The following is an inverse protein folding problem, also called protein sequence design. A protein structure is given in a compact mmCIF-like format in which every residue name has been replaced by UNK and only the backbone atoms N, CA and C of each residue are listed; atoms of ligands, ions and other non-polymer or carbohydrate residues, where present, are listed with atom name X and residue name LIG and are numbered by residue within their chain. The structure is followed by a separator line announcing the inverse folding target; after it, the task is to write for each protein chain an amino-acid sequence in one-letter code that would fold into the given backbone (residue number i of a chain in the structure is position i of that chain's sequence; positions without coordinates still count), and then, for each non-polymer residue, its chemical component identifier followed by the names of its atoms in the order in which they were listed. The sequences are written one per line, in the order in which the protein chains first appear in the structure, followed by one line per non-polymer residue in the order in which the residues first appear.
data_IF_414344426073
#
_entry.id   IF_414344426073
#
_cell.length_a   1.000
_cell.length_b   1.000
_cell.length_c   1.000
_cell.angle_alpha   90.00
_cell.angle_beta   90.00
_cell.angle_gamma   90.00
#
_symmetry.space_group_name_H-M   'P 1'
#
loop_
_entity.id
_entity.type
_entity.pdbx_description
1 polymer ?
#
# COMPACT_ATOMS: atom_id res chain seq x y z
N UNK A 1 39.68 -36.87 -17.04
CA UNK A 1 38.63 -35.85 -17.07
C UNK A 1 38.35 -34.49 -17.43
N UNK A 2 38.41 -33.76 -18.05
CA UNK A 2 38.27 -32.72 -18.53
C UNK A 2 36.75 -32.09 -17.68
N UNK A 3 37.44 -30.81 -16.90
CA UNK A 3 36.12 -29.67 -16.44
C UNK A 3 35.62 -29.19 -17.91
N UNK A 4 35.77 -29.59 -18.69
CA UNK A 4 35.07 -28.65 -20.02
C UNK A 4 33.94 -29.80 -21.12
N UNK A 5 33.92 -30.69 -21.06
CA UNK A 5 32.74 -31.67 -21.58
C UNK A 5 31.47 -31.50 -20.96
N UNK A 6 30.93 -30.70 -20.17
CA UNK A 6 30.30 -30.26 -19.60
C UNK A 6 29.28 -29.48 -19.91
N UNK A 7 29.95 -28.70 -20.65
CA UNK A 7 29.25 -27.48 -21.49
C UNK A 7 28.41 -27.24 -22.53
N UNK A 8 28.02 -29.01 -22.54
CA UNK A 8 27.37 -28.96 -24.14
C UNK A 8 25.42 -30.06 -23.68
N UNK A 9 24.36 -29.28 -23.30
CA UNK A 9 23.24 -29.44 -23.49
C UNK A 9 22.65 -28.99 -22.21
N UNK A 10 22.41 -27.22 -22.26
CA UNK A 10 21.18 -26.92 -21.65
C UNK A 10 21.29 -25.79 -22.24
N UNK A 11 20.30 -25.48 -23.23
CA UNK A 11 20.46 -24.41 -23.86
C UNK A 11 19.26 -23.02 -23.24
N UNK A 12 19.37 -23.15 -21.72
CA UNK A 12 18.81 -22.31 -20.78
C UNK A 12 19.01 -21.81 -19.62
N UNK A 13 19.59 -20.42 -20.02
CA UNK A 13 19.86 -19.84 -18.60
C UNK A 13 19.77 -19.91 -17.38
N UNK A 14 20.50 -19.18 -16.56
CA UNK A 14 20.15 -19.35 -14.88
C UNK A 14 18.43 -18.80 -14.34
N UNK A 15 18.24 -17.89 -15.92
CA UNK A 15 16.58 -17.34 -15.56
C UNK A 15 15.49 -18.10 -15.94
N UNK A 16 16.14 -20.05 -16.22
CA UNK A 16 14.79 -20.66 -16.45
C UNK A 16 14.64 -21.52 -15.26
N UNK A 17 14.98 -21.31 -13.99
CA UNK A 17 15.11 -22.11 -12.87
C UNK A 17 13.31 -21.62 -12.10
N UNK A 18 13.33 -20.17 -12.20
CA UNK A 18 12.29 -19.45 -12.12
C UNK A 18 11.38 -19.83 -12.73
N UNK A 19 11.29 -20.40 -13.96
CA UNK A 19 10.36 -20.30 -14.97
C UNK A 19 10.38 -21.94 -15.30
N UNK A 20 10.43 -22.76 -14.30
CA UNK A 20 9.56 -24.35 -14.68
C UNK A 20 8.17 -24.20 -14.11
N UNK A 21 7.38 -23.85 -15.55
CA UNK A 21 5.78 -24.29 -15.19
C UNK A 21 5.75 -25.81 -14.53
N UNK A 22 5.04 -25.96 -13.40
CA UNK A 22 4.63 -27.78 -13.50
C UNK A 22 5.76 -28.87 -13.92
N UNK A 23 6.65 -29.01 -13.11
CA UNK A 23 7.65 -29.54 -14.04
C UNK A 23 7.72 -31.32 -13.21
N UNK A 24 7.63 -32.64 -14.31
CA UNK A 24 7.53 -33.56 -14.08
C UNK A 24 9.23 -33.88 -14.46
N UNK A 25 9.97 -34.18 -13.65
CA UNK A 25 11.15 -35.06 -13.24
C UNK A 25 10.95 -36.37 -13.56
N UNK A 26 12.02 -36.83 -14.34
CA UNK A 26 11.97 -38.34 -14.32
C UNK A 26 13.92 -38.25 -13.60
N UNK A 27 13.74 -39.51 -12.63
CA UNK A 27 15.34 -39.96 -12.07
C UNK A 27 15.22 -40.90 -13.02
N UNK A 28 16.90 -41.22 -13.49
CA UNK A 28 17.20 -42.60 -14.05
C UNK A 28 18.17 -42.99 -13.16
N UNK A 29 17.77 -44.40 -12.92
CA UNK A 29 18.60 -45.51 -11.99
C UNK A 29 19.43 -45.77 -12.93
N UNK A 30 20.97 -46.07 -12.72
CA UNK A 30 21.69 -46.78 -13.91
C UNK A 30 21.65 -48.06 -13.76
N UNK A 31 19.95 -48.74 -13.40
CA UNK A 31 20.19 -50.16 -12.80
C UNK A 31 18.15 -50.28 -12.86
N UNK A 32 17.40 -51.06 -13.63
CA UNK A 32 16.14 -51.62 -14.25
C UNK A 32 15.42 -51.55 -12.96
N UNK A 33 15.38 -50.27 -12.23
CA UNK A 33 14.37 -49.47 -11.53
C UNK A 33 13.05 -48.32 -13.09
N UNK A 34 12.16 -48.92 -12.63
CA UNK A 34 11.28 -47.72 -13.49
C UNK A 34 11.65 -45.92 -12.32
N UNK A 35 11.48 -45.53 -13.81
CA UNK A 35 11.65 -43.72 -13.30
C UNK A 35 10.86 -43.53 -12.42
N UNK A 36 11.35 -42.54 -11.19
CA UNK A 36 10.46 -42.16 -10.06
C UNK A 36 9.60 -40.97 -11.04
N UNK A 37 8.48 -40.37 -11.23
CA UNK A 37 8.17 -39.32 -11.68
C UNK A 37 8.41 -38.64 -10.34
N UNK A 38 9.39 -37.71 -10.30
CA UNK A 38 9.18 -36.07 -9.39
C UNK A 38 8.39 -35.38 -9.57
N UNK A 39 6.93 -34.51 -9.11
CA UNK A 39 6.16 -33.42 -9.46
C UNK A 39 6.39 -32.51 -8.62
N UNK A 40 7.10 -31.54 -9.35
CA UNK A 40 7.43 -30.51 -8.68
C UNK A 40 6.24 -28.97 -9.08
N UNK A 41 5.51 -29.18 -7.59
CA UNK A 41 4.57 -27.82 -7.74
C UNK A 41 4.75 -26.80 -7.02
N UNK A 42 4.36 -26.08 -8.16
CA UNK A 42 4.64 -24.23 -7.41
C UNK A 42 3.97 -23.98 -6.35
N UNK A 43 3.69 -23.47 -5.53
CA UNK A 43 2.56 -22.83 -4.60
C UNK A 43 1.58 -22.03 -5.64
N UNK A 44 0.35 -22.21 -6.08
CA UNK A 44 -0.47 -21.21 -6.18
C UNK A 44 -0.59 -20.04 -6.15
N UNK A 45 -0.99 -18.85 -6.40
CA UNK A 45 -0.70 -17.61 -6.40
C UNK A 45 -1.84 -17.16 -5.89
N UNK A 46 -3.01 -18.03 -5.80
CA UNK A 46 -3.99 -17.37 -5.05
C UNK A 46 -4.10 -18.29 -3.53
N UNK A 47 -2.80 -19.19 -2.46
CA UNK A 47 -2.61 -19.38 -1.76
C UNK A 47 -2.00 -18.63 -0.66
N UNK A 48 -1.24 -17.10 -1.58
CA UNK A 48 -0.75 -16.50 -0.69
C UNK A 48 -1.58 -15.90 0.61
N UNK A 49 -2.88 -15.51 0.44
CA UNK A 49 -3.40 -15.22 1.37
C UNK A 49 -3.62 -16.51 2.67
N UNK A 50 -3.59 -17.40 2.31
CA UNK A 50 -3.57 -17.95 3.19
C UNK A 50 -2.70 -18.31 4.30
N UNK A 51 -0.85 -18.07 3.38
CA UNK A 51 -0.08 -18.10 4.09
C UNK A 51 0.77 -16.61 4.55
N UNK A 52 -0.07 -15.96 4.52
CA UNK A 52 -0.09 -14.62 5.13
C UNK A 52 -1.61 -14.85 6.67
N UNK A 53 -2.00 -15.09 6.63
CA UNK A 53 -2.76 -15.84 7.65
C UNK A 53 -2.13 -16.76 8.88
N UNK A 54 -1.20 -17.72 8.30
CA UNK A 54 -0.66 -18.11 9.37
C UNK A 54 0.58 -17.86 9.78
N UNK A 55 1.35 -16.30 9.13
CA UNK A 55 1.67 -15.53 9.91
C UNK A 55 1.44 -14.45 10.52
N UNK A 56 0.29 -14.72 10.77
CA UNK A 56 -0.53 -13.93 11.68
C UNK A 56 -0.80 -12.39 10.92
N UNK A 57 -0.80 -12.38 9.56
CA UNK A 57 -0.57 -11.25 8.65
C UNK A 57 -2.48 -11.15 8.19
N UNK A 58 -3.33 -10.39 9.08
CA UNK A 58 -4.95 -10.61 8.85
C UNK A 58 -5.15 -9.73 8.23
N UNK A 59 -4.69 -8.83 8.28
CA UNK A 59 -5.07 -7.16 7.44
C UNK A 59 -4.38 -7.52 5.57
N UNK A 60 -3.22 -7.98 5.84
CA UNK A 60 -2.54 -7.96 4.29
C UNK A 60 -3.62 -9.21 3.69
N UNK A 61 -4.10 -10.37 4.80
CA UNK A 61 -4.35 -11.29 3.96
C UNK A 61 -6.02 -10.76 3.36
N UNK A 62 -6.01 -10.14 4.04
CA UNK A 62 -7.77 -9.36 3.59
C UNK A 62 -7.75 -8.57 2.39
N UNK A 63 -6.87 -7.84 2.47
CA UNK A 63 -6.82 -7.04 1.00
C UNK A 63 -6.10 -7.64 -0.36
N UNK A 64 -5.31 -8.83 0.04
CA UNK A 64 -5.23 -9.66 -0.93
C UNK A 64 -5.84 -10.53 -1.65
N UNK A 65 -6.48 -11.07 -0.44
CA UNK A 65 -8.08 -11.93 -0.49
C UNK A 65 -9.00 -10.84 -1.74
N UNK A 66 -9.82 -9.68 -1.32
CA UNK A 66 -10.34 -8.98 -1.82
C UNK A 66 -9.77 -8.73 -3.12
N UNK A 67 -8.37 -8.50 -3.38
CA UNK A 67 -7.93 -8.52 -4.52
C UNK A 67 -8.29 -9.20 -5.74
N UNK A 68 -8.21 -10.67 -5.40
CA UNK A 68 -8.21 -11.62 -6.06
C UNK A 68 -10.03 -12.26 -6.26
N UNK A 69 -10.67 -11.55 -5.72
CA UNK A 69 -12.49 -11.53 -5.33
C UNK A 69 -12.66 -10.76 -6.28
N UNK A 70 -11.93 -9.87 -6.69
CA UNK A 70 -12.71 -8.09 -7.31
C UNK A 70 -12.61 -8.43 -8.84
N UNK A 71 -13.42 -8.37 -9.91
CA UNK A 71 -13.82 -8.43 -11.31
C UNK A 71 -12.19 -7.77 -11.42
N UNK A 72 -11.54 -8.02 -12.64
CA UNK A 72 -10.52 -7.80 -13.28
C UNK A 72 -10.39 -6.43 -13.70
N UNK A 73 -9.66 -5.26 -13.02
CA UNK A 73 -9.38 -4.39 -13.34
C UNK A 73 -8.08 -3.71 -13.70
N UNK A 74 -7.22 -3.21 -13.69
CA UNK A 74 -5.93 -2.63 -13.79
C UNK A 74 -6.03 -0.83 -13.64
N UNK A 75 -5.67 -0.46 -12.26
CA UNK A 75 -5.83 0.87 -12.14
C UNK A 75 -4.77 1.57 -13.00
N UNK A 76 -5.49 2.82 -14.00
CA UNK A 76 -4.67 3.41 -14.55
C UNK A 76 -3.40 4.20 -14.45
N UNK A 77 -2.31 4.06 -14.50
CA UNK A 77 -0.93 4.21 -14.67
C UNK A 77 -0.91 5.94 -13.91
N UNK A 78 -1.55 6.82 -14.52
CA UNK A 78 -1.81 8.40 -14.23
C UNK A 78 -2.37 8.43 -12.74
N UNK A 79 -3.13 7.21 -12.29
CA UNK A 79 -3.59 7.58 -10.67
C UNK A 79 -2.20 7.54 -9.95
N UNK A 80 -1.03 7.19 -10.34
CA UNK A 80 0.29 6.88 -9.46
C UNK A 80 0.60 8.73 -9.42
N UNK A 81 0.42 9.49 -10.54
CA UNK A 81 0.90 11.24 -10.43
C UNK A 81 0.06 12.16 -9.34
N UNK A 82 0.12 12.89 -8.65
CA UNK A 82 -0.80 13.58 -7.95
C UNK A 82 -1.92 14.07 -8.58
N UNK A 83 -1.65 14.79 -9.38
CA UNK A 83 -2.18 15.57 -10.63
C UNK A 83 -3.53 15.11 -11.00
N UNK A 84 -3.27 13.59 -11.54
CA UNK A 84 -3.79 12.70 -12.19
C UNK A 84 -5.18 12.02 -11.99
N UNK A 85 -4.75 12.12 -10.58
CA UNK A 85 -5.87 11.28 -9.49
C UNK A 85 -6.77 11.73 -9.41
N UNK A 86 -8.27 10.62 -9.48
CA UNK A 86 -9.49 10.78 -9.67
C UNK A 86 -10.01 11.65 -8.64
N UNK A 87 -10.96 12.67 -8.38
CA UNK A 87 -11.78 13.05 -7.41
C UNK A 87 -12.21 11.83 -6.29
N UNK A 88 -11.38 11.98 -4.92
CA UNK A 88 -12.23 10.52 -4.23
C UNK A 88 -13.40 10.23 -4.06
N UNK A 89 -14.60 11.31 -4.47
CA UNK A 89 -15.30 11.15 -4.14
C UNK A 89 -15.82 10.11 -5.33
N UNK A 90 -14.95 10.60 -6.64
CA UNK A 90 -15.84 9.58 -7.39
C UNK A 90 -15.57 8.54 -7.93
N UNK A 91 -14.80 7.37 -6.91
CA UNK A 91 -14.27 6.12 -6.76
C UNK A 91 -15.74 5.48 -6.73
N UNK A 92 -15.85 4.55 -7.82
CA UNK A 92 -16.81 3.15 -7.28
C UNK A 92 -15.99 2.06 -5.88
N UNK A 93 -17.16 1.74 -5.19
CA UNK A 93 -16.74 0.12 -4.53
C UNK A 93 -15.72 -0.76 -4.72
N UNK A 94 -16.21 -0.84 -5.91
CA UNK A 94 -15.43 -2.43 -6.53
C UNK A 94 -13.40 -1.50 -7.01
N UNK A 95 -13.60 0.46 -6.88
CA UNK A 95 -12.56 0.96 -7.21
C UNK A 95 -11.69 1.30 -5.67
N UNK A 96 -12.21 1.19 -4.46
CA UNK A 96 -12.12 1.74 -3.29
C UNK A 96 -12.46 0.93 -1.94
N UNK A 97 -11.48 0.60 -1.58
CA UNK A 97 -11.77 -0.13 0.18
C UNK A 97 -11.63 1.41 1.25
N UNK A 98 -13.08 1.26 2.02
CA UNK A 98 -13.21 1.72 3.10
C UNK A 98 -12.92 1.15 4.75
N UNK A 99 -12.71 -0.36 4.10
CA UNK A 99 -13.29 -1.40 5.39
C UNK A 99 -12.31 -2.19 5.94
N UNK A 100 -11.22 -2.25 5.35
CA UNK A 100 -10.29 -3.41 5.62
C UNK A 100 -9.26 -2.68 6.46
N UNK A 101 -8.43 -1.49 5.92
CA UNK A 101 -7.57 -1.16 6.76
C UNK A 101 -7.99 0.12 7.88
N UNK A 102 -7.72 -0.58 9.19
CA UNK A 102 -8.53 0.56 10.46
C UNK A 102 -6.84 1.05 10.80
N UNK A 103 -7.77 2.22 11.15
CA UNK A 103 -6.46 3.19 11.77
C UNK A 103 -6.05 2.40 13.54
N UNK A 104 -7.25 1.78 13.92
CA UNK A 104 -7.53 1.55 15.37
C UNK A 104 -5.75 0.03 15.13
N UNK A 105 -5.88 -0.93 13.90
CA UNK A 105 -4.70 -1.60 13.54
C UNK A 105 -3.35 -0.75 13.84
N UNK A 106 -3.69 0.45 12.35
CA UNK A 106 -2.37 0.44 11.54
C UNK A 106 -1.68 1.43 13.13
N UNK A 107 -2.18 1.93 14.20
CA UNK A 107 -1.90 2.66 15.16
C UNK A 107 -1.16 1.51 16.37
N UNK A 108 -1.13 0.21 15.88
CA UNK A 108 -0.58 -0.57 16.84
C UNK A 108 1.14 -1.02 16.18
N UNK A 109 1.50 -0.60 14.96
CA UNK A 109 2.45 0.16 14.61
C UNK A 109 3.77 1.31 14.86
N UNK A 110 4.75 1.23 15.27
CA UNK A 110 5.55 2.46 15.64
C UNK A 110 5.21 3.38 14.65
N UNK A 111 5.80 2.68 13.41
CA UNK A 111 5.91 3.89 12.29
C UNK A 111 4.76 4.36 11.66
N UNK A 112 3.59 4.08 11.71
CA UNK A 112 2.11 4.83 11.65
C UNK A 112 2.51 6.38 12.58
N UNK A 113 2.39 5.44 14.10
CA UNK A 113 2.75 6.34 15.48
C UNK A 113 3.71 7.78 15.39
N UNK A 114 4.58 7.47 14.18
CA UNK A 114 5.55 8.63 14.32
C UNK A 114 4.64 9.59 13.06
N UNK A 115 4.90 8.81 12.14
CA UNK A 115 3.91 9.44 11.01
C UNK A 115 2.75 10.48 10.97
N UNK A 116 2.01 10.06 11.54
CA UNK A 116 0.81 10.43 12.94
C UNK A 116 1.52 11.85 13.49
N UNK A 117 2.29 11.59 14.47
CA UNK A 117 3.32 12.85 14.86
C UNK A 117 3.57 13.81 13.67
N UNK A 118 4.59 13.15 12.80
CA UNK A 118 5.07 13.98 11.71
C UNK A 118 3.72 15.24 10.82
N UNK A 119 2.95 14.09 10.46
CA UNK A 119 1.65 14.66 9.56
C UNK A 119 0.89 16.32 10.56
N UNK A 120 1.15 15.65 12.01
CA UNK A 120 0.59 16.95 12.81
C UNK A 120 1.52 18.39 13.19
N UNK A 121 3.01 18.31 13.10
CA UNK A 121 4.05 18.89 13.29
C UNK A 121 4.09 20.09 12.19
N UNK A 122 3.23 19.04 9.99
CA UNK A 122 3.08 19.85 9.72
C UNK A 122 1.94 20.50 8.96
N UNK A 123 1.14 20.66 10.21
CA UNK A 123 0.05 21.23 9.90
C UNK A 123 -0.16 23.49 9.42
N UNK A 124 0.86 23.90 10.09
CA UNK A 124 1.47 25.15 10.23
C UNK A 124 2.62 25.62 9.17
N UNK A 125 2.44 24.54 8.50
CA UNK A 125 3.99 24.84 7.16
C UNK A 125 3.15 25.92 6.60
N UNK A 126 4.05 26.56 5.52
CA UNK A 126 3.37 27.46 4.32
C UNK A 126 3.16 26.90 3.16
N UNK A 127 3.17 25.68 2.53
CA UNK A 127 1.94 24.31 2.16
C UNK A 127 0.79 24.47 2.55
N UNK A 128 0.78 23.83 3.93
CA UNK A 128 -0.46 23.60 4.61
C UNK A 128 -1.36 25.22 4.91
N UNK A 129 -0.97 26.00 4.90
CA UNK A 129 -1.27 27.35 5.05
C UNK A 129 -2.24 27.76 3.59
N UNK A 130 -0.88 27.57 2.77
CA UNK A 130 -1.86 27.96 1.25
C UNK A 130 -3.18 26.75 1.08
N UNK A 131 -2.65 25.26 0.71
CA UNK A 131 -3.93 24.50 1.20
C UNK A 131 -4.84 24.67 1.32
N UNK A 132 -4.57 25.27 2.72
CA UNK A 132 -5.92 25.47 3.33
C UNK A 132 -7.55 26.60 3.05
N UNK A 133 -6.32 27.74 3.14
CA UNK A 133 -6.90 28.88 2.32
C UNK A 133 -7.43 28.48 0.84
N UNK A 134 -6.95 27.78 -0.12
CA UNK A 134 -7.56 27.23 -1.28
C UNK A 134 -9.01 26.24 -0.82
N UNK A 135 -9.41 25.42 -0.02
CA UNK A 135 -9.87 24.76 0.68
C UNK A 135 -10.75 25.67 1.10
N UNK A 136 -10.78 26.45 1.79
CA UNK A 136 -11.54 27.79 2.69
C UNK A 136 -12.07 28.49 1.44
N UNK A 137 -11.44 29.05 0.19
CA UNK A 137 -12.08 29.64 -0.66
C UNK A 137 -13.23 28.83 -1.64
N UNK A 138 -12.70 27.74 -1.43
CA UNK A 138 -14.03 26.68 -2.12
C UNK A 138 -15.30 26.41 -1.63
N UNK A 139 -14.93 26.58 -0.30
CA UNK A 139 -16.10 26.02 0.62
C UNK A 139 -16.68 27.99 0.76
N UNK A 140 -16.50 29.08 0.47
CA UNK A 140 -16.84 30.22 -0.04
C UNK A 140 -16.48 31.42 1.09
N UNK A 141 -15.27 30.71 1.66
CA UNK A 141 -14.38 32.11 2.65
C UNK A 141 -13.90 33.61 2.22
N UNK A 142 -14.78 34.23 2.20
CA UNK A 142 -13.77 35.47 1.72
C UNK A 142 -14.04 36.68 3.07
N UNK A 143 -13.34 38.45 3.16
CA UNK A 143 -12.62 39.09 3.81
C UNK A 143 -14.03 39.21 4.75
N UNK A 144 -15.20 39.22 4.61
CA UNK A 144 -16.39 39.14 5.39
C UNK A 144 -17.52 38.59 6.01
N UNK A 145 -17.42 36.70 5.74
CA UNK A 145 -17.63 35.84 5.52
C UNK A 145 -16.72 34.67 6.21
N UNK A 146 -17.28 34.24 7.80
CA UNK A 146 -17.36 33.38 8.13
C UNK A 146 -17.56 32.05 7.41
N UNK A 147 -16.35 30.85 7.35
CA UNK A 147 -16.29 29.76 7.04
C UNK A 147 -15.90 28.63 7.77
N UNK A 148 -17.11 27.21 7.96
CA UNK A 148 -17.11 26.69 8.49
C UNK A 148 -16.06 25.05 7.32
N UNK A 149 -14.82 24.44 7.67
CA UNK A 149 -14.22 23.76 6.79
C UNK A 149 -14.40 22.52 7.82
N UNK A 150 -15.59 21.64 6.75
CA UNK A 150 -15.47 20.05 6.88
C UNK A 150 -16.59 19.72 8.69
N UNK A 151 -16.68 18.39 8.85
CA UNK A 151 -17.32 18.06 10.08
C UNK A 151 -17.22 16.25 10.27
N UNK A 152 -17.03 16.25 11.58
CA UNK A 152 -16.29 14.86 12.23
C UNK A 152 -17.09 14.37 11.62
N UNK A 153 -18.05 14.03 11.01
CA UNK A 153 -19.06 12.87 10.68
C UNK A 153 -18.18 12.75 9.47
N UNK A 154 -17.75 12.91 9.08
CA UNK A 154 -16.94 13.04 7.54
C UNK A 154 -16.04 11.50 6.92
N UNK A 155 -16.30 10.97 6.32
CA UNK A 155 -15.29 9.59 5.59
C UNK A 155 -13.87 10.04 5.04
N UNK A 156 -13.15 9.43 5.48
CA UNK A 156 -11.86 9.56 5.10
C UNK A 156 -11.44 9.98 3.66
N UNK A 157 -12.55 9.80 2.59
CA UNK A 157 -12.88 10.37 0.94
C UNK A 157 -12.92 11.68 0.97
N UNK A 158 -14.22 12.26 2.23
CA UNK A 158 -14.81 13.22 2.31
C UNK A 158 -14.06 14.52 2.60
N UNK A 159 -12.76 13.87 3.43
CA UNK A 159 -11.60 14.64 3.98
C UNK A 159 -10.94 15.39 3.27
N UNK A 160 -10.50 13.77 2.61
CA UNK A 160 -9.38 13.99 1.51
C UNK A 160 -10.04 15.15 0.73
N UNK A 161 -11.38 14.98 -0.22
CA UNK A 161 -11.79 15.99 -0.99
C UNK A 161 -11.91 17.73 -0.49
N UNK A 162 -12.21 17.76 0.91
CA UNK A 162 -12.82 18.96 1.30
C UNK A 162 -12.08 19.58 2.33
N UNK A 163 -11.15 18.93 2.94
CA UNK A 163 -10.35 19.43 4.15
C UNK A 163 -8.71 19.02 4.63
N UNK A 164 -8.52 18.21 3.99
CA UNK A 164 -6.87 17.65 3.76
C UNK A 164 -6.16 18.71 3.15
N UNK A 165 -5.02 19.01 4.78
CA UNK A 165 -4.00 19.78 4.41
C UNK A 165 -2.93 19.37 4.47
N UNK A 166 -2.28 18.38 4.58
CA UNK A 166 -0.91 17.92 4.67
C UNK A 166 -0.79 16.52 4.80
N UNK A 167 0.49 15.68 4.52
CA UNK A 167 0.56 13.91 4.91
C UNK A 167 1.90 13.99 5.00
N UNK A 168 2.26 12.57 5.59
CA UNK A 168 3.49 12.50 5.92
C UNK A 168 3.66 11.10 5.58
N UNK A 169 5.09 10.36 4.75
CA UNK A 169 4.99 9.44 4.18
C UNK A 169 5.78 7.93 5.03
N UNK A 170 5.21 6.83 5.53
CA UNK A 170 5.49 5.85 6.46
C UNK A 170 5.96 4.53 5.95
N UNK A 171 6.90 4.30 6.13
CA UNK A 171 7.11 2.57 5.22
C UNK A 171 8.60 2.78 4.78
N UNK A 172 9.42 1.54 4.25
CA UNK A 172 10.63 1.68 4.00
C UNK A 172 10.85 -0.20 3.62
N UNK A 173 11.65 0.10 2.69
CA UNK A 173 12.50 -1.11 2.30
C UNK A 173 13.13 -2.17 3.24
N UNK A 174 13.78 -1.38 3.98
CA UNK A 174 14.43 -1.91 5.21
C UNK A 174 13.36 -2.71 6.50
N UNK A 175 12.19 -2.04 6.28
CA UNK A 175 11.24 -2.56 7.52
C UNK A 175 11.02 -4.18 7.50
N UNK A 176 10.49 -4.56 8.80
CA UNK A 176 10.58 -5.71 9.41
C UNK A 176 9.30 -6.22 8.34
N UNK A 177 8.98 -7.57 7.85
CA UNK A 177 8.16 -8.39 7.17
C UNK A 177 6.86 -8.63 8.63
N UNK A 178 6.25 -7.80 8.56
CA UNK A 178 5.04 -7.79 9.25
C UNK A 178 3.60 -7.50 8.48
N UNK A 179 2.46 -7.76 9.41
CA UNK A 179 0.95 -7.37 8.30
C UNK A 179 1.26 -6.32 7.97
N UNK A 180 1.70 -5.04 8.43
CA UNK A 180 1.73 -3.86 7.52
C UNK A 180 2.37 -3.89 6.62
N UNK A 181 3.68 -4.34 6.36
CA UNK A 181 4.35 -4.21 5.25
C UNK A 181 3.64 -5.09 4.27
N UNK A 182 2.92 -6.16 4.17
CA UNK A 182 2.71 -6.75 3.65
C UNK A 182 1.19 -6.46 2.81
N UNK A 183 0.68 -5.55 3.82
CA UNK A 183 -0.41 -5.35 3.87
C UNK A 183 -0.05 -3.59 2.49
N UNK A 184 0.49 -2.62 3.36
CA UNK A 184 0.58 -1.54 2.84
C UNK A 184 2.24 -0.83 2.20
N UNK A 185 2.98 -1.52 2.66
CA UNK A 185 4.62 -1.24 1.90
C UNK A 185 5.27 -0.06 2.27
N UNK A 186 4.69 1.00 1.60
CA UNK A 186 5.19 2.40 1.81
C UNK A 186 3.57 3.06 1.49
N UNK A 187 2.98 4.02 2.39
CA UNK A 187 2.28 4.30 2.77
C UNK A 187 2.21 5.79 2.82
N UNK A 188 0.99 6.23 2.50
CA UNK A 188 0.99 7.79 2.95
C UNK A 188 -0.25 7.86 3.93
N UNK A 189 0.01 8.86 5.27
CA UNK A 189 -0.93 9.10 6.16
C UNK A 189 -0.89 10.77 5.44
N UNK A 190 -2.49 10.91 5.66
CA UNK A 190 -2.97 12.32 5.44
C UNK A 190 -3.20 13.20 6.55
N UNK A 191 -3.39 13.91 6.58
CA UNK A 191 -4.08 15.04 7.70
C UNK A 191 -5.36 15.83 7.60
N UNK A 192 -6.50 16.30 7.43
CA UNK A 192 -7.56 17.19 7.43
C UNK A 192 -7.59 17.56 8.39
N UNK A 193 -8.22 19.27 8.49
CA UNK A 193 -9.09 19.23 9.39
C UNK A 193 -9.87 20.19 9.81
N UNK A 194 -10.61 19.84 10.53
CA UNK A 194 -12.24 20.70 10.55
C UNK A 194 -12.73 21.98 11.82
N UNK A 195 -13.16 22.86 11.46
CA UNK A 195 -12.93 23.97 12.21
C UNK A 195 -13.74 25.31 11.29
N UNK A 196 -13.17 26.51 11.87
CA UNK A 196 -14.28 27.73 11.79
C UNK A 196 -13.41 28.75 11.74
N UNK A 197 -13.14 29.70 10.75
CA UNK A 197 -12.45 30.93 10.05
C UNK A 197 -13.13 31.80 10.72
N UNK A 198 -12.09 33.08 11.79
CA UNK A 198 -12.53 33.90 12.35
C UNK A 198 -11.64 35.48 12.21
N UNK A 199 -12.05 36.63 12.61
CA UNK A 199 -11.18 37.85 11.38
C UNK A 199 -11.23 38.74 13.58
N UNK A 200 -9.91 39.10 13.25
CA UNK A 200 -10.07 40.25 14.16
C UNK A 200 -9.09 41.35 13.14
N UNK A 201 -10.02 42.58 13.79
CA UNK A 201 -10.14 43.94 13.59
C UNK A 201 -8.41 44.23 13.93
N UNK A 202 -7.44 44.86 13.36
CA UNK A 202 -6.11 45.79 13.73
C UNK A 202 -6.73 46.87 13.86
N UNK A 203 -6.46 47.17 14.70
CA UNK A 203 -6.72 49.21 15.07
C UNK A 203 -6.02 49.96 14.75
N UNK A 204 -4.37 49.34 14.19
CA UNK A 204 -3.52 50.76 14.33
C UNK A 204 -3.82 50.69 12.35
N UNK A 205 -4.68 49.90 11.41
CA UNK A 205 -4.50 50.16 10.29
C UNK A 205 -6.10 49.64 9.60
N UNK A 206 -7.43 49.65 10.64
CA UNK A 206 -8.23 49.21 10.05
C UNK A 206 -8.32 48.07 9.01
N UNK A 207 -7.14 46.70 8.96
CA UNK A 207 -6.83 45.95 7.84
C UNK A 207 -7.31 44.38 9.27
N UNK A 208 -8.72 43.62 8.21
CA UNK A 208 -8.72 42.48 9.22
C UNK A 208 -7.65 41.30 8.63
N UNK A 209 -7.35 40.76 10.24
CA UNK A 209 -6.59 39.68 9.84
C UNK A 209 -7.76 38.77 10.38
N UNK A 210 -6.87 37.52 9.48
CA UNK A 210 -7.65 36.30 9.10
C UNK A 210 -7.48 35.13 10.13
N UNK A 211 -7.96 34.10 11.24
CA UNK A 211 -7.46 33.24 11.37
C UNK A 211 -8.39 31.25 11.16
N UNK A 212 -7.93 30.61 11.50
CA UNK A 212 -8.90 29.49 11.23
C UNK A 212 -8.51 28.61 12.77
N UNK A 213 -9.59 28.42 13.21
CA UNK A 213 -9.58 27.62 15.11
C UNK A 213 -9.61 26.13 14.43
N UNK A 214 -8.90 24.90 14.84
CA UNK A 214 -9.36 23.35 14.29
C UNK A 214 -10.18 23.90 15.30
N UNK A 215 -10.59 23.03 15.30
CA UNK A 215 -11.61 21.74 16.29
C UNK A 215 -11.38 20.38 16.57
N UNK A 216 -10.97 19.93 15.53
CA UNK A 216 -10.49 18.79 15.28
C UNK A 216 -9.42 18.26 14.21
N UNK A 217 -8.61 17.67 14.35
CA UNK A 217 -7.38 16.81 13.14
C UNK A 217 -7.94 15.56 13.08
N UNK A 218 -8.09 15.41 11.58
CA UNK A 218 -8.29 13.72 11.59
C UNK A 218 -6.84 13.28 10.33
N UNK A 219 -6.87 12.26 10.80
CA UNK A 219 -5.95 11.34 10.69
C UNK A 219 -6.39 9.60 9.49
N UNK A 220 -5.51 9.99 8.32
CA UNK A 220 -6.18 8.31 7.67
C UNK A 220 -5.42 8.33 6.87
N UNK A 221 -5.11 6.92 6.66
CA UNK A 221 -4.25 6.43 5.39
C UNK A 221 -5.09 6.20 4.26
N UNK A 222 -4.10 6.93 2.87
CA UNK A 222 -4.66 6.30 1.58
C UNK A 222 -3.70 6.09 0.59
N UNK A 223 -3.89 4.78 0.01
CA UNK A 223 -2.41 4.00 -0.15
C UNK A 223 -3.31 3.20 -1.81
N UNK A 224 -2.63 2.97 -2.87
CA UNK A 224 -3.12 2.06 -3.72
C UNK A 224 -2.40 0.28 -3.68
N UNK A 225 -3.45 -0.29 -3.97
CA UNK A 225 -3.30 -1.69 -3.61
C UNK A 225 -3.37 -2.24 -4.91
N UNK A 226 -2.13 -2.02 -6.11
CA UNK A 226 -2.13 -2.71 -6.98
C UNK A 226 -0.88 -3.69 -7.19
N UNK A 227 -0.69 -4.48 -8.57
CA UNK A 227 0.21 -4.93 -9.10
C UNK A 227 0.66 -5.08 -10.21
N UNK A 228 0.97 -3.65 -10.56
CA UNK A 228 1.48 -2.83 -11.91
C UNK A 228 2.52 -2.44 -12.19
N UNK A 229 3.64 -2.54 -13.16
CA UNK A 229 5.17 -2.17 -12.98
C UNK A 229 5.67 -3.86 -12.49
N UNK A 230 7.04 -3.58 -12.95
CA UNK A 230 7.89 -4.09 -12.32
C UNK A 230 8.22 -4.79 -10.93
N UNK A 231 8.08 -5.70 -9.93
CA UNK A 231 8.40 -5.47 -8.64
C UNK A 231 8.06 -7.32 -8.20
N UNK A 232 9.14 -7.26 -7.75
CA UNK A 232 9.27 -8.65 -6.90
C UNK A 232 8.83 -8.31 -5.45
N UNK A 233 7.77 -9.29 -5.35
CA UNK A 233 6.90 -9.69 -4.07
C UNK A 233 7.43 -10.78 -3.02
N UNK A 234 8.36 -11.51 -3.00
CA UNK A 234 9.14 -11.86 -2.06
C UNK A 234 8.44 -13.43 -2.81
N UNK A 235 9.79 -14.78 -1.79
CA UNK A 235 9.45 -16.44 -2.25
C UNK A 235 8.19 -16.43 -1.33
N UNK A 236 7.43 -17.14 -1.83
CA UNK A 236 6.47 -17.34 -0.84
C UNK A 236 6.08 -19.38 -0.92
N UNK A 237 5.80 -19.41 0.38
CA UNK A 237 5.51 -21.36 0.80
C UNK A 237 4.25 -21.15 1.18
N UNK A 238 3.27 -22.42 1.23
CA UNK A 238 2.13 -22.39 1.50
C UNK A 238 2.15 -22.10 2.73
N UNK A 239 2.99 -21.21 3.88
CA UNK A 239 2.75 -21.22 5.43
C UNK A 239 3.42 -19.63 5.62
N UNK A 240 4.13 -19.40 4.90
CA UNK A 240 5.11 -18.19 5.26
C UNK A 240 5.84 -17.52 3.67
N UNK A 241 5.83 -16.55 3.58
CA UNK A 241 7.13 -15.56 2.95
C UNK A 241 8.47 -16.19 3.63
N UNK A 242 9.65 -15.86 2.56
CA UNK A 242 10.70 -16.43 2.98
C UNK A 242 11.39 -15.47 3.39
N UNK A 243 12.55 -15.19 4.28
CA UNK A 243 13.20 -14.19 4.78
C UNK A 243 14.10 -13.45 3.63
N UNK A 244 14.45 -11.91 3.57
CA UNK A 244 15.82 -11.93 2.64
C UNK A 244 16.77 -13.11 2.42
N UNK A 245 17.52 -13.35 3.93
CA UNK A 245 18.33 -14.48 3.60
C UNK A 245 18.38 -15.62 3.18
N UNK A 246 16.76 -16.12 3.47
CA UNK A 246 16.34 -17.34 2.58
C UNK A 246 16.17 -17.00 1.43
N UNK A 247 15.66 -15.91 0.80
CA UNK A 247 15.66 -15.72 -0.42
C UNK A 247 16.76 -15.78 -1.22
N UNK A 248 17.66 -15.55 -0.74
CA UNK A 248 19.52 -15.29 -1.25
C UNK A 248 20.07 -16.83 -1.48
N UNK A 249 19.48 -17.60 -0.26
CA UNK A 249 19.56 -19.10 -0.09
C UNK A 249 18.89 -19.63 -1.63
N UNK A 250 17.78 -19.37 -1.44
CA UNK A 250 17.15 -19.85 -2.85
C UNK A 250 17.49 -20.04 -4.60
N UNK A 251 18.74 -18.91 -4.46
CA UNK A 251 19.24 -18.74 -5.24
C UNK A 251 20.42 -19.81 -6.02
N UNK A 252 20.86 -20.21 -4.96
CA UNK A 252 21.32 -21.44 -5.33
C UNK A 252 20.95 -23.44 -5.67
N UNK A 253 21.13 -23.59 -5.96
CA UNK A 253 20.40 -24.44 -6.57
C UNK A 253 20.64 -25.83 -5.40
N UNK A 254 21.96 -26.01 -4.51
CA UNK A 254 21.68 -26.67 -3.60
C UNK A 254 20.65 -25.87 -1.99
N UNK A 255 19.85 -25.15 -2.19
CA UNK A 255 19.79 -24.00 -1.22
C UNK A 255 18.16 -24.00 -1.61
N UNK A 256 17.86 -24.53 -2.73
CA UNK A 256 15.97 -24.52 -3.57
C UNK A 256 15.71 -26.11 -3.13
N UNK A 257 16.80 -27.28 -3.19
CA UNK A 257 16.61 -28.37 -2.69
C UNK A 257 16.28 -28.25 -1.21
N UNK A 258 16.87 -28.08 -0.39
CA UNK A 258 16.68 -27.15 1.05
C UNK A 258 15.25 -26.66 1.31
N UNK A 259 15.05 -25.75 0.60
CA UNK A 259 13.93 -24.99 1.25
C UNK A 259 12.32 -25.87 1.30
N UNK A 260 12.64 -26.49 -0.25
CA UNK A 260 11.48 -27.08 -0.89
C UNK A 260 11.46 -29.02 -0.08
N UNK A 261 12.63 -29.11 0.76
CA UNK A 261 12.71 -30.19 2.03
C UNK A 261 11.74 -30.20 2.97
N UNK A 262 12.43 -28.46 3.45
CA UNK A 262 11.89 -28.06 4.54
C UNK A 262 10.77 -27.67 4.73
N UNK A 263 10.31 -27.08 3.61
CA UNK A 263 9.00 -25.64 3.59
C UNK A 263 7.93 -26.49 2.62
N UNK A 264 8.25 -27.08 2.09
CA UNK A 264 7.50 -27.85 1.03
C UNK A 264 7.44 -26.99 -0.38
N UNK A 265 6.29 -26.74 -1.29
CA UNK A 265 6.28 -26.20 -2.50
C UNK A 265 6.51 -24.47 -2.10
N UNK A 266 6.94 -23.83 -3.08
CA UNK A 266 7.29 -22.52 -3.05
C UNK A 266 7.45 -21.67 -4.75
N UNK A 267 7.04 -20.19 -4.45
CA UNK A 267 7.41 -19.76 -5.56
C UNK A 267 7.73 -18.26 -5.57
N UNK A 268 8.92 -18.19 -6.26
CA UNK A 268 8.80 -16.52 -6.69
C UNK A 268 8.22 -15.98 -7.07
N UNK A 269 7.18 -14.68 -6.70
CA UNK A 269 6.21 -13.81 -7.13
C UNK A 269 6.31 -12.64 -7.42
N UNK A 270 5.76 -12.17 -8.13
CA UNK A 270 6.07 -10.70 -9.53
C UNK A 270 4.80 -10.45 -9.20
N UNK A 271 4.60 -8.79 -9.50
CA UNK A 271 3.42 -8.21 -10.28
C UNK A 271 3.42 -8.50 -11.24
N UNK A 272 3.86 -9.62 -12.44
CA UNK A 272 3.92 -10.15 -13.28
C UNK A 272 2.88 -11.54 -13.40
N UNK A 273 2.82 -12.21 -12.19
CA UNK A 273 2.05 -13.16 -11.88
C UNK A 273 0.25 -12.50 -11.46
N UNK A 274 0.41 -11.92 -11.01
CA UNK A 274 -1.12 -11.05 -10.54
C UNK A 274 -1.44 -10.56 -11.81
N UNK A 275 -0.69 -9.52 -13.02
CA UNK A 275 -1.42 -9.38 -14.28
C UNK A 275 -1.47 -10.69 -15.18
N UNK A 276 -1.04 -11.86 -15.23
CA UNK A 276 -0.92 -13.21 -15.49
C UNK A 276 -2.23 -13.73 -15.31
N UNK A 277 -2.16 -13.76 -13.75
CA UNK A 277 -3.93 -14.14 -13.15
C UNK A 277 -4.84 -13.50 -13.55
N UNK A 278 -5.02 -12.35 -13.66
CA UNK A 278 -5.97 -11.14 -14.06
C UNK A 278 -6.56 -11.71 -15.66
N UNK A 279 -5.46 -11.47 -15.69
CA UNK A 279 -5.69 -11.81 -18.17
C UNK A 279 -6.22 -13.24 -17.90
N UNK A 280 -5.68 -14.37 -17.07
CA UNK A 280 -6.39 -15.72 -17.48
C UNK A 280 -7.41 -15.74 -16.51
N UNK A 281 -7.68 -15.55 -15.52
CA UNK A 281 -9.08 -15.45 -14.45
C UNK A 281 -9.92 -14.65 -14.95
N UNK A 282 -9.90 -13.53 -15.27
CA UNK A 282 -10.87 -12.07 -15.41
C UNK A 282 -11.13 -11.66 -14.19
N UNK A 283 -10.11 -11.74 -13.21
CA UNK A 283 -9.99 -11.88 -11.91
C UNK A 283 -8.98 -10.81 -11.20
N UNK A 284 -8.91 -10.21 -10.07
CA UNK A 284 -7.72 -9.33 -9.93
C UNK A 284 -8.13 -8.27 -9.82
N UNK A 285 -8.35 -7.21 -8.58
CA UNK A 285 -8.95 -5.95 -9.69
C UNK A 285 -8.18 -5.14 -8.24
N UNK A 286 -7.14 -4.61 -9.07
CA UNK A 286 -6.79 -3.24 -8.16
C UNK A 286 -8.16 -2.17 -7.64
N UNK A 287 -7.50 -1.65 -6.38
CA UNK A 287 -7.75 -0.82 -5.65
C UNK A 287 -7.55 0.55 -4.66
N UNK A 288 -7.78 1.46 -4.44
CA UNK A 288 -7.85 2.47 -3.51
C UNK A 288 -8.02 2.02 -2.15
N UNK A 289 -7.23 2.39 -1.03
CA UNK A 289 -7.27 2.13 0.11
C UNK A 289 -7.42 3.62 0.81
N UNK A 290 -8.63 3.41 1.57
CA UNK A 290 -8.75 4.22 3.06
C UNK A 290 -9.24 4.12 3.50
N UNK A 291 -8.32 4.49 5.05
CA UNK A 291 -8.72 3.79 6.68
C UNK A 291 -10.11 4.78 7.09
N UNK A 292 -10.64 4.04 8.06
CA UNK A 292 -11.63 5.04 8.26
C UNK A 292 -10.10 6.29 9.13
N UNK A 293 -11.12 7.38 9.76
CA UNK A 293 -10.54 8.64 10.38
C UNK A 293 -10.21 8.62 11.95
N UNK A 294 -8.83 8.62 12.12
CA UNK A 294 -8.31 8.85 13.78
C UNK A 294 -8.79 10.38 13.78
N UNK A 295 -9.59 10.55 14.58
CA UNK A 295 -10.28 12.16 15.40
C UNK A 295 -9.39 12.62 16.57
N UNK A 296 -8.58 13.55 16.52
CA UNK A 296 -8.09 14.10 17.65
C UNK A 296 -9.00 15.66 17.40
N UNK A 297 -9.41 15.95 19.25
CA UNK A 297 -9.71 17.15 19.18
C UNK A 297 -8.44 17.78 19.36
N UNK A 298 -8.66 19.67 19.13
CA UNK A 298 -7.27 20.87 18.63
C UNK A 298 -8.70 21.98 19.32
N UNK A 299 -7.59 22.56 19.90
CA UNK A 299 -8.19 24.51 19.87
C UNK A 299 -7.24 25.18 18.79
N UNK A 300 -5.88 24.55 18.11
CA UNK A 300 -4.56 25.25 17.96
C UNK A 300 -5.33 26.40 16.36
N UNK A 301 -4.34 27.40 16.51
CA UNK A 301 -5.23 28.35 15.55
C UNK A 301 -4.27 28.62 14.65
N UNK A 302 -4.54 28.51 12.98
CA UNK A 302 -3.71 28.90 12.26
C UNK A 302 -3.92 30.37 11.82
N UNK A 303 -2.60 31.32 11.75
CA UNK A 303 -3.08 32.29 11.12
C UNK A 303 -2.70 32.33 9.47
N UNK A 304 -4.40 32.78 8.68
CA UNK A 304 -4.35 32.67 7.36
C UNK A 304 -3.49 34.16 7.12
N UNK A 305 -3.50 35.44 8.18
CA UNK A 305 -2.73 36.83 7.31
C UNK A 305 -4.00 37.49 7.26
N UNK A 306 -3.99 38.75 6.30
CA UNK A 306 -4.79 39.61 5.95
C UNK A 306 -5.37 39.17 4.56
N UNK A 307 -6.20 39.68 3.85
CA UNK A 307 -7.38 39.58 2.73
C UNK A 307 -6.49 40.51 1.55
N UNK A 308 -6.31 39.58 1.00
CA UNK A 308 -5.25 40.33 -0.61
C UNK A 308 -6.24 39.81 -1.96
#
# INVERSE_FOLDING_TARGET
MSLNDFQRTNALGPDTYFALPQGISRTYAPLDTPPKKVIIENLALSRVPGAMRNMGWDTAAALMQRWFDSPAWEMPAEWKVRETQPDPMSLSPAQCDESIVKMEWAMQFERCRQAVEEAESRLNTVNAVKRLKDLLKKAGWSDHIECRLGSNMMSARQMDACSQVNFAEFGSAWNALDDMYGALGFATLKIGVTGNTFSQEISATQQRKHYFQIEHMGFYIRDHYDFNGLQYLGTWTEDRVLTKAETIVTLHPHGNLIVRLKDGPFAAITNADFQRYRAKKLKGGDFMIYSDILWKKSNKIIELGTWS
#
